data_IF_799203979372
#
_entry.id   IF_799203979372
#
_cell.length_a   1.000
_cell.length_b   1.000
_cell.length_c   1.000
_cell.angle_alpha   90.00
_cell.angle_beta   90.00
_cell.angle_gamma   90.00
#
_symmetry.space_group_name_H-M   'P 1'
#
loop_
_entity.id
_entity.type
_entity.pdbx_description
1 polymer ?
#
# COMPACT_ATOMS: atom_id res chain seq x y z
N UNK A 1 -30.08 -12.70 -11.03
CA UNK A 1 -29.41 -11.90 -10.33
C UNK A 1 -28.50 -12.59 -9.38
N UNK A 2 -28.40 -13.70 -8.81
CA UNK A 2 -27.60 -14.81 -8.08
C UNK A 2 -26.51 -14.70 -8.87
N UNK A 3 -26.17 -15.20 -9.95
CA UNK A 3 -25.08 -15.42 -10.82
C UNK A 3 -24.58 -14.52 -11.20
N UNK A 4 -24.70 -13.01 -11.60
CA UNK A 4 -24.35 -11.90 -11.58
C UNK A 4 -23.39 -11.82 -10.64
N UNK A 5 -23.71 -12.14 -9.19
CA UNK A 5 -23.25 -11.49 -7.97
C UNK A 5 -22.00 -12.61 -7.57
N UNK A 6 -22.30 -13.88 -8.21
CA UNK A 6 -21.68 -15.21 -8.00
C UNK A 6 -20.15 -14.78 -8.93
N UNK A 7 -20.24 -14.30 -10.29
CA UNK A 7 -19.62 -13.67 -11.10
C UNK A 7 -18.76 -12.86 -10.62
N UNK A 8 -19.63 -11.57 -10.22
CA UNK A 8 -18.73 -10.86 -9.84
C UNK A 8 -17.75 -10.73 -8.00
N UNK A 9 -18.73 -12.05 -7.26
CA UNK A 9 -17.41 -11.74 -6.25
C UNK A 9 -16.28 -12.94 -6.12
N UNK A 10 -16.41 -13.90 -7.16
CA UNK A 10 -15.04 -14.78 -8.16
C UNK A 10 -14.50 -14.00 -8.73
N UNK A 11 -14.91 -13.06 -9.37
CA UNK A 11 -13.64 -11.87 -10.18
C UNK A 11 -12.90 -11.28 -9.43
N UNK A 12 -13.54 -10.56 -8.75
CA UNK A 12 -12.77 -9.97 -7.40
C UNK A 12 -11.72 -10.49 -6.86
N UNK A 13 -12.38 -11.76 -6.17
CA UNK A 13 -11.58 -12.69 -5.46
C UNK A 13 -10.17 -13.23 -6.28
N UNK A 14 -10.39 -13.54 -7.68
CA UNK A 14 -9.59 -13.82 -8.77
C UNK A 14 -8.17 -12.66 -8.72
N UNK A 15 -8.69 -11.53 -8.83
CA UNK A 15 -8.16 -10.16 -9.52
C UNK A 15 -7.34 -10.32 -8.00
N UNK A 16 -8.24 -10.35 -7.02
CA UNK A 16 -6.98 -9.71 -5.25
C UNK A 16 -5.88 -10.82 -5.13
N UNK A 17 -5.99 -12.12 -5.37
CA UNK A 17 -5.41 -12.90 -5.31
C UNK A 17 -3.86 -13.11 -6.55
N UNK A 18 -4.40 -12.60 -7.78
CA UNK A 18 -3.13 -12.55 -8.63
C UNK A 18 -2.53 -10.94 -8.38
N UNK A 19 -3.11 -9.92 -7.80
CA UNK A 19 -2.28 -8.58 -7.31
C UNK A 19 -1.23 -9.53 -6.00
N UNK A 20 -2.04 -10.16 -5.32
CA UNK A 20 -1.25 -10.55 -3.89
C UNK A 20 0.24 -11.26 -5.00
N UNK A 21 -0.03 -12.40 -5.82
CA UNK A 21 1.07 -13.34 -6.64
C UNK A 21 2.18 -12.11 -7.26
N UNK A 22 1.58 -11.12 -7.93
CA UNK A 22 2.06 -10.47 -8.80
C UNK A 22 3.05 -9.94 -7.56
N UNK A 23 2.62 -8.63 -6.31
CA UNK A 23 3.54 -8.36 -5.27
C UNK A 23 4.69 -8.82 -5.14
N UNK A 24 4.07 -10.14 -4.53
CA UNK A 24 4.98 -10.81 -3.70
C UNK A 24 6.05 -11.59 -4.65
N UNK A 25 6.22 -12.02 -5.97
CA UNK A 25 7.28 -12.16 -7.01
C UNK A 25 7.84 -10.81 -7.30
N UNK A 26 7.33 -9.68 -7.49
CA UNK A 26 7.99 -8.62 -7.55
C UNK A 26 9.49 -8.07 -6.58
N UNK A 27 7.90 -8.44 -5.54
CA UNK A 27 8.69 -7.36 -4.16
C UNK A 27 10.43 -8.16 -3.71
N UNK A 28 10.06 -9.74 -4.30
CA UNK A 28 11.33 -10.83 -3.89
C UNK A 28 12.84 -10.08 -3.62
N UNK A 29 13.34 -9.87 -4.84
CA UNK A 29 14.15 -9.42 -5.03
C UNK A 29 15.16 -7.81 -3.83
N UNK A 30 13.66 -7.35 -3.44
CA UNK A 30 14.48 -6.53 -2.03
C UNK A 30 14.11 -7.05 -0.94
N UNK A 31 13.50 -8.16 -0.81
CA UNK A 31 13.36 -8.60 0.48
C UNK A 31 12.15 -8.13 1.23
N UNK A 32 11.06 -7.24 0.40
CA UNK A 32 9.89 -6.41 0.91
C UNK A 32 8.90 -6.97 1.07
N UNK A 33 7.65 -7.59 1.63
CA UNK A 33 6.80 -7.66 2.11
C UNK A 33 5.20 -6.10 1.67
N UNK A 34 4.04 -6.78 1.12
CA UNK A 34 3.32 -5.70 1.09
C UNK A 34 3.44 -4.73 2.21
N UNK A 35 3.16 -4.53 3.27
CA UNK A 35 3.61 -3.58 4.52
C UNK A 35 4.62 -3.07 4.98
N UNK A 36 5.88 -3.34 3.90
CA UNK A 36 7.37 -2.70 3.82
C UNK A 36 6.64 -1.33 2.91
N UNK A 37 5.93 -2.22 1.46
CA UNK A 37 5.83 -1.60 0.10
C UNK A 37 4.58 -0.26 0.56
N UNK A 38 3.93 -0.47 1.57
CA UNK A 38 3.09 0.69 1.59
C UNK A 38 3.66 1.61 3.08
N UNK A 39 4.48 1.06 3.46
CA UNK A 39 5.09 2.12 4.60
C UNK A 39 6.18 3.17 3.81
N UNK A 40 6.74 2.46 2.90
CA UNK A 40 7.61 3.33 2.11
C UNK A 40 6.87 4.40 1.07
N UNK A 41 5.87 4.13 0.60
CA UNK A 41 5.10 4.93 -0.18
C UNK A 41 4.44 5.76 0.42
N UNK A 42 3.92 6.01 1.62
CA UNK A 42 3.05 6.71 2.78
C UNK A 42 4.31 7.60 2.93
N UNK A 43 5.51 7.25 3.64
CA UNK A 43 6.23 7.95 3.86
C UNK A 43 7.47 8.68 2.50
N UNK A 44 7.10 8.34 1.41
CA UNK A 44 7.71 9.22 0.11
C UNK A 44 6.69 10.10 0.22
N UNK A 45 5.73 10.13 0.48
CA UNK A 45 4.31 11.35 0.33
C UNK A 45 4.72 12.08 1.00
N UNK A 46 4.98 11.95 2.69
CA UNK A 46 5.30 12.48 3.93
C UNK A 46 6.59 12.48 4.11
N UNK A 47 7.94 13.82 3.91
CA UNK A 47 9.61 14.07 3.57
C UNK A 47 9.35 14.35 5.12
N UNK A 48 8.33 15.00 5.76
CA UNK A 48 8.66 15.29 7.46
C UNK A 48 8.62 14.07 8.33
N UNK A 49 8.00 12.92 7.53
CA UNK A 49 7.64 11.29 8.79
C UNK A 49 6.45 11.43 8.87
N UNK A 50 5.70 10.48 8.90
CA UNK A 50 4.97 9.93 10.07
C UNK A 50 5.17 8.92 11.24
N UNK A 51 4.23 8.88 11.70
CA UNK A 51 4.08 8.36 13.33
C UNK A 51 3.54 6.98 12.85
N UNK A 52 4.15 5.76 14.11
CA UNK A 52 3.69 4.38 13.00
C UNK A 52 1.86 4.25 13.38
N UNK A 53 1.57 5.12 14.36
CA UNK A 53 -0.11 4.93 14.49
C UNK A 53 -0.67 6.18 13.23
N UNK A 54 0.24 6.66 12.31
CA UNK A 54 -0.41 7.62 11.33
C UNK A 54 -0.46 6.68 10.41
N UNK A 55 0.62 6.00 9.95
CA UNK A 55 0.83 5.01 9.27
C UNK A 55 -0.19 3.90 9.27
N UNK A 56 -0.33 3.19 10.41
CA UNK A 56 -1.27 2.42 10.68
C UNK A 56 -3.22 2.88 9.79
N UNK A 57 -3.24 4.33 10.34
CA UNK A 57 -4.33 5.01 10.07
C UNK A 57 -4.42 4.48 8.31
N UNK A 58 -3.13 5.23 7.86
CA UNK A 58 -3.37 5.52 6.18
C UNK A 58 -3.58 4.34 5.75
N UNK A 59 -2.41 2.85 6.18
CA UNK A 59 -2.93 1.83 5.57
C UNK A 59 -3.84 1.11 5.63
N UNK A 60 -4.88 1.16 7.16
CA UNK A 60 -5.88 0.33 7.50
C UNK A 60 -5.36 -0.75 7.80
N UNK A 61 -4.62 -1.10 8.69
CA UNK A 61 -3.90 -2.14 9.17
C UNK A 61 -3.46 -1.94 10.50
N UNK A 62 -3.36 -3.06 11.59
CA UNK A 62 -3.02 -3.28 12.94
C UNK A 62 -1.72 -2.34 13.20
N UNK A 63 -1.35 -1.72 14.46
CA UNK A 63 -0.39 -1.07 14.47
C UNK A 63 0.82 -2.04 15.05
N UNK A 64 0.70 -3.19 15.08
CA UNK A 64 1.80 -4.55 15.54
C UNK A 64 2.33 -4.74 13.87
N UNK A 65 1.15 -4.56 12.99
CA UNK A 65 1.96 -5.06 11.40
C UNK A 65 2.85 -3.71 10.80
N UNK A 66 2.79 -2.63 11.75
CA UNK A 66 3.10 -1.64 11.11
C UNK A 66 4.29 -1.29 11.65
N UNK A 67 4.54 -1.51 12.99
CA UNK A 67 5.58 -1.56 13.70
C UNK A 67 6.75 -2.74 13.37
N UNK A 68 6.10 -4.07 13.15
CA UNK A 68 6.66 -4.99 12.46
C UNK A 68 7.65 -4.52 11.32
N UNK A 69 6.93 -3.57 10.29
CA UNK A 69 7.39 -3.21 9.13
C UNK A 69 8.76 -2.28 9.32
N UNK A 70 8.25 -1.49 10.23
CA UNK A 70 9.10 0.10 10.04
C UNK A 70 10.41 -0.67 10.85
N UNK A 71 10.66 -1.65 11.84
CA UNK A 71 11.56 -1.92 12.45
C UNK A 71 13.00 -2.86 11.25
N UNK A 72 11.77 -3.75 10.45
CA UNK A 72 12.53 -4.79 9.25
C UNK A 72 13.12 -3.37 8.16
N UNK A 73 12.51 -2.31 8.00
CA UNK A 73 12.64 -1.14 7.70
C UNK A 73 14.02 -0.21 7.95
N UNK A 74 13.94 -0.12 9.27
CA UNK A 74 14.92 0.14 10.24
C UNK A 74 16.51 -0.77 9.97
N UNK A 75 15.71 -1.67 10.24
CA UNK A 75 17.30 -2.87 9.85
C UNK A 75 18.10 -2.68 8.64
N UNK A 76 17.24 -2.53 7.67
CA UNK A 76 17.88 -2.44 6.11
C UNK A 76 18.13 -0.95 5.62
N UNK A 77 18.28 -0.09 6.41
CA UNK A 77 18.53 1.52 6.48
C UNK A 77 17.54 1.95 5.34
N UNK A 78 15.97 2.01 5.36
CA UNK A 78 15.64 2.49 4.70
C UNK A 78 14.74 3.26 4.94
N UNK A 79 14.46 3.15 6.40
CA UNK A 79 13.99 4.42 7.26
C UNK A 79 14.69 4.65 8.42
N UNK A 80 14.31 5.83 9.04
CA UNK A 80 15.15 6.22 10.38
C UNK A 80 14.32 6.96 11.09
N UNK A 81 14.97 7.43 12.28
CA UNK A 81 14.44 8.00 13.23
C UNK A 81 14.91 9.66 13.39
N UNK A 82 14.29 10.67 13.46
CA UNK A 82 15.10 12.19 13.61
C UNK A 82 15.66 11.69 15.08
N UNK A 83 16.92 11.97 15.54
CA UNK A 83 17.57 12.13 16.80
C UNK A 83 17.12 13.55 17.60
N UNK A 84 15.75 13.89 17.68
CA UNK A 84 15.32 14.82 18.62
C UNK A 84 14.65 15.05 19.88
N UNK A 85 15.00 15.47 20.96
CA UNK A 85 14.32 15.33 21.90
C UNK A 85 13.39 15.36 22.37
N UNK A 86 11.94 15.74 21.64
CA UNK A 86 10.75 15.46 21.60
C UNK A 86 10.35 14.13 21.11
N UNK A 87 11.19 13.55 19.94
CA UNK A 87 10.78 12.58 19.87
C UNK A 87 11.00 10.89 21.04
N UNK A 88 12.00 11.82 22.04
CA UNK A 88 12.26 10.69 22.71
C UNK A 88 11.14 10.55 24.09
N UNK A 89 9.91 11.40 23.60
CA UNK A 89 8.99 11.74 24.80
C UNK A 89 7.56 11.31 24.33
N UNK A 90 7.47 11.33 23.20
CA UNK A 90 6.54 11.23 22.81
C UNK A 90 5.96 10.08 21.52
N UNK A 91 6.48 10.18 20.41
CA UNK A 91 5.65 9.40 19.22
C UNK A 91 7.02 9.54 18.36
N UNK A 92 7.73 8.18 18.16
CA UNK A 92 8.73 8.31 16.96
C UNK A 92 8.49 8.46 15.66
N UNK A 93 8.75 9.46 14.85
CA UNK A 93 8.43 10.31 13.48
C UNK A 93 9.49 8.94 12.42
N UNK A 94 9.11 8.30 11.69
CA UNK A 94 9.78 7.64 11.00
C UNK A 94 9.70 8.31 9.23
N UNK A 95 10.82 8.32 9.00
CA UNK A 95 11.51 9.17 7.82
C UNK A 95 12.20 8.57 7.02
N UNK A 96 12.33 8.55 5.40
CA UNK A 96 13.14 8.00 4.67
C UNK A 96 14.32 8.21 4.64
N UNK A 97 15.61 7.18 4.41
CA UNK A 97 16.36 7.66 3.85
C UNK A 97 16.98 7.70 2.35
N UNK A 98 17.85 8.44 1.94
CA UNK A 98 18.29 8.55 0.48
C UNK A 98 17.99 7.12 0.02
N UNK A 99 18.33 5.99 0.85
CA UNK A 99 18.21 4.58 0.10
C UNK A 99 16.73 4.14 -0.10
N UNK A 100 16.41 4.80 1.26
CA UNK A 100 14.72 4.62 1.17
C UNK A 100 13.98 5.11 0.05
N UNK A 101 14.40 5.94 -0.31
CA UNK A 101 14.06 7.13 -1.65
C UNK A 101 13.90 6.16 -2.50
N UNK A 102 15.22 5.76 -2.71
CA UNK A 102 16.06 5.33 -4.19
C UNK A 102 15.29 4.13 -4.48
N UNK A 103 14.85 2.95 -3.57
CA UNK A 103 13.94 1.79 -3.56
C UNK A 103 12.82 1.98 -3.39
N UNK A 104 12.29 3.38 -3.02
CA UNK A 104 10.56 3.79 -3.45
C UNK A 104 10.45 3.63 -4.96
N UNK A 105 11.33 4.68 -5.46
CA UNK A 105 11.42 5.44 -6.94
C UNK A 105 11.42 3.80 -7.85
N UNK A 106 12.29 2.85 -7.02
CA UNK A 106 12.58 1.52 -7.98
C UNK A 106 11.23 0.55 -8.18
N UNK A 107 10.73 0.56 -6.92
CA UNK A 107 9.37 -0.29 -6.71
C UNK A 107 8.05 0.77 -7.43
N UNK A 108 7.59 1.60 -7.71
CA UNK A 108 7.48 2.65 -8.47
C UNK A 108 7.11 2.55 -10.03
N UNK A 109 8.40 2.13 -10.40
CA UNK A 109 8.62 1.94 -11.67
C UNK A 109 7.98 0.48 -12.00
N UNK A 110 8.61 -0.50 -11.27
CA UNK A 110 7.71 -1.85 -11.25
C UNK A 110 5.75 -2.02 -11.31
N UNK A 111 5.73 -1.06 -10.42
CA UNK A 111 4.22 -1.11 -10.14
C UNK A 111 3.68 -0.30 -11.38
N UNK A 112 4.25 0.79 -12.15
CA UNK A 112 3.79 1.31 -13.13
C UNK A 112 4.00 0.29 -14.07
N UNK A 113 4.84 -0.45 -14.85
CA UNK A 113 5.03 -1.44 -15.79
C UNK A 113 4.01 -2.30 -15.22
N UNK A 114 3.41 -2.35 -14.42
CA UNK A 114 2.94 -3.74 -14.20
C UNK A 114 1.24 -3.18 -14.53
N UNK A 115 0.56 -2.10 -13.89
CA UNK A 115 -0.41 -1.22 -13.90
C UNK A 115 -0.48 -1.36 -15.45
N UNK A 116 0.48 -0.72 -16.54
CA UNK A 116 0.33 -0.43 -17.78
C UNK A 116 0.39 -2.02 -18.29
N UNK A 117 0.56 -2.76 -18.30
CA UNK A 117 0.28 -4.15 -18.61
C UNK A 117 -1.25 -4.52 -18.43
N UNK A 118 -1.44 -4.16 -17.24
CA UNK A 118 -2.74 -4.95 -16.38
C UNK A 118 -4.05 -4.13 -17.55
N UNK A 119 -3.70 -2.75 -17.62
CA UNK A 119 -4.46 -1.54 -18.22
C UNK A 119 -4.59 -2.35 -19.76
N UNK A 120 -3.35 -2.54 -20.37
CA UNK A 120 -3.07 -2.50 -21.76
C UNK A 120 -4.53 -2.72 -23.23
N UNK A 121 -5.33 -3.40 -22.28
CA UNK A 121 -6.52 -3.88 -23.14
C UNK A 121 -7.78 -3.38 -23.14
N UNK A 122 -7.68 -2.28 -22.10
CA UNK A 122 -8.40 -0.69 -21.90
C UNK A 122 -8.22 0.60 -22.41
N UNK A 123 -9.37 0.78 -23.06
CA UNK A 123 -9.13 2.26 -23.50
C UNK A 123 -9.03 3.15 -22.22
N UNK A 124 -8.84 4.43 -22.66
CA UNK A 124 -8.60 5.63 -21.19
C UNK A 124 -10.08 5.52 -20.93
N UNK A 125 -11.33 5.97 -21.39
CA UNK A 125 -12.22 5.78 -21.07
C UNK A 125 -12.75 5.21 -19.49
N UNK A 126 -12.88 3.19 -20.31
CA UNK A 126 -12.85 2.12 -19.71
C UNK A 126 -12.26 2.23 -18.31
N UNK A 127 -10.70 2.67 -18.66
CA UNK A 127 -10.31 2.80 -16.83
C UNK A 127 -10.85 4.03 -16.10
N UNK A 128 -10.98 4.96 -16.83
CA UNK A 128 -11.79 6.46 -15.61
C UNK A 128 -13.02 5.49 -15.37
N UNK A 129 -13.66 4.68 -16.01
CA UNK A 129 -14.53 4.36 -15.76
C UNK A 129 -15.13 3.48 -14.70
N UNK A 130 -13.98 2.39 -14.82
CA UNK A 130 -13.46 1.57 -14.20
C UNK A 130 -13.52 2.17 -12.59
N UNK A 131 -12.37 3.13 -12.13
CA UNK A 131 -11.94 3.66 -11.58
C UNK A 131 -12.69 4.33 -10.50
N UNK A 132 -13.96 4.63 -11.11
CA UNK A 132 -15.32 5.53 -10.75
C UNK A 132 -15.87 4.05 -9.83
N UNK A 133 -16.34 3.52 -10.94
CA UNK A 133 -17.42 2.40 -10.51
C UNK A 133 -16.70 1.82 -9.30
N UNK A 134 -15.54 1.02 -9.20
CA UNK A 134 -14.87 0.34 -8.18
C UNK A 134 -15.26 1.03 -6.83
N UNK A 135 -14.65 2.69 -6.71
CA UNK A 135 -15.09 3.98 -6.11
C UNK A 135 -16.25 3.83 -5.41
N UNK A 136 -17.60 3.86 -6.20
CA UNK A 136 -18.90 3.90 -5.70
C UNK A 136 -19.14 2.29 -5.18
N UNK A 137 -18.67 1.59 -5.32
CA UNK A 137 -18.93 0.08 -5.24
C UNK A 137 -18.57 -0.30 -3.38
N UNK A 138 -16.75 0.51 -3.36
CA UNK A 138 -16.38 0.44 -2.21
C UNK A 138 -17.06 1.18 -1.06
N UNK A 139 -17.37 2.32 -1.16
CA UNK A 139 -18.15 3.44 -0.30
C UNK A 139 -19.78 3.14 -0.53
N UNK A 140 -19.80 1.95 -1.30
CA UNK A 140 -21.79 1.47 -1.10
C UNK A 140 -21.06 0.29 0.27
N UNK A 141 -20.24 -0.45 0.11
CA UNK A 141 -19.98 -1.25 1.06
C UNK A 141 -19.31 -1.21 2.57
N UNK A 142 -18.53 0.01 2.26
CA UNK A 142 -17.94 0.27 3.67
C UNK A 142 -19.30 0.92 4.48
N UNK A 143 -20.25 1.71 3.87
CA UNK A 143 -21.76 2.04 4.74
C UNK A 143 -22.53 0.29 4.74
N UNK A 144 -22.61 -0.83 4.46
CA UNK A 144 -23.44 -1.69 4.84
C UNK A 144 -22.32 -2.33 5.78
N UNK A 145 -21.36 -2.16 5.84
CA UNK A 145 -20.34 -2.89 6.98
C UNK A 145 -19.81 -1.92 8.44
N UNK A 146 -20.29 -0.85 8.31
CA UNK A 146 -20.47 0.20 9.38
C UNK A 146 -20.65 -0.37 10.71
N UNK A 147 -21.89 -0.90 10.79
CA UNK A 147 -22.46 -1.41 11.81
C UNK A 147 -22.55 -3.12 12.42
N UNK A 148 -21.26 -3.28 11.82
CA UNK A 148 -21.01 -4.97 11.95
C UNK A 148 -20.41 -5.25 13.29
#
# INVERSE_FOLDING_TARGET
MIKRFEDFVSTIASIHKNIQKIKKHKMKEFGLGGNHVMCLFYLAKNPNGLTGGQLAQQMKVDKAAVSRALAELLEKGYVYYPDTEEQKKYRAIARLTIKGFAVTEQIDDIICDVVNQIGSGLSVTDRENMYRSLGVIEESMELITKDF
#
